data_IF_760963999739
#
_entry.id   IF_760963999739
#
_cell.length_a   1.000
_cell.length_b   1.000
_cell.length_c   1.000
_cell.angle_alpha   90.00
_cell.angle_beta   90.00
_cell.angle_gamma   90.00
#
_symmetry.space_group_name_H-M   'P 1'
#
loop_
_entity.id
_entity.type
_entity.pdbx_description
1 polymer ?
#
# COMPACT_ATOMS: atom_id res chain seq x y z
N UNK A 1 -18.31 -7.54 26.56
CA UNK A 1 -18.77 -6.52 25.98
C UNK A 1 -19.01 -7.84 24.71
N UNK A 2 -20.37 -7.05 24.10
CA UNK A 2 -20.79 -7.90 23.31
C UNK A 2 -20.51 -7.53 22.46
N UNK A 3 -19.56 -5.94 21.98
CA UNK A 3 -19.02 -5.24 20.90
C UNK A 3 -17.49 -5.76 20.45
N UNK A 4 -17.10 -6.25 21.47
CA UNK A 4 -16.02 -6.59 21.12
C UNK A 4 -15.59 -8.28 20.25
N UNK A 5 -17.04 -8.91 20.66
CA UNK A 5 -16.99 -10.48 19.84
C UNK A 5 -17.38 -10.07 18.57
N UNK A 6 -18.26 -8.86 18.27
CA UNK A 6 -18.87 -8.72 16.94
C UNK A 6 -17.71 -7.58 16.12
N UNK A 7 -17.10 -6.73 16.86
CA UNK A 7 -15.50 -6.76 16.41
C UNK A 7 -14.74 -7.65 15.87
N UNK A 8 -14.67 -8.38 16.28
CA UNK A 8 -13.70 -9.66 16.00
C UNK A 8 -14.24 -10.60 15.03
N UNK A 9 -15.57 -10.70 14.90
CA UNK A 9 -16.26 -11.87 13.74
C UNK A 9 -16.22 -10.63 12.30
N UNK A 10 -15.93 -9.00 12.78
CA UNK A 10 -16.18 -8.99 11.28
C UNK A 10 -14.66 -8.41 11.21
N UNK A 11 -13.60 -8.49 12.25
CA UNK A 11 -12.47 -7.68 11.63
C UNK A 11 -11.66 -8.68 10.83
N UNK A 12 -11.89 -10.31 10.15
CA UNK A 12 -11.33 -10.89 9.31
C UNK A 12 -11.43 -10.55 8.17
N UNK A 13 -12.93 -9.99 7.95
CA UNK A 13 -13.05 -9.28 6.53
C UNK A 13 -13.03 -8.16 6.05
N UNK A 14 -12.79 -7.12 6.76
CA UNK A 14 -12.42 -5.82 7.03
C UNK A 14 -11.01 -5.51 7.45
N UNK A 15 -10.13 -6.26 7.13
CA UNK A 15 -8.25 -6.29 8.04
C UNK A 15 -8.01 -5.69 6.84
N UNK A 16 -8.26 -5.59 5.69
CA UNK A 16 -7.34 -4.94 4.76
C UNK A 16 -7.72 -3.91 4.51
N UNK A 17 -9.20 -3.20 4.87
CA UNK A 17 -9.72 -1.63 5.01
C UNK A 17 -8.68 -1.11 5.76
N UNK A 18 -9.13 -1.80 7.49
CA UNK A 18 -8.65 -1.10 8.61
C UNK A 18 -7.25 -0.91 8.42
N UNK A 19 -6.12 -1.91 7.95
CA UNK A 19 -4.72 -1.96 7.83
C UNK A 19 -4.25 -0.65 6.67
N UNK A 20 -5.67 -0.10 5.64
CA UNK A 20 -4.98 0.65 4.65
C UNK A 20 -5.34 2.22 5.83
N UNK A 21 -6.28 1.84 6.57
CA UNK A 21 -6.11 3.15 7.22
C UNK A 21 -5.19 3.59 8.00
N UNK A 22 -5.00 2.46 8.96
CA UNK A 22 -3.42 2.87 9.58
C UNK A 22 -2.29 3.48 8.86
N UNK A 23 -2.06 2.40 8.05
CA UNK A 23 -0.59 2.80 6.88
C UNK A 23 -1.40 4.77 6.50
N UNK A 24 -2.37 4.77 6.51
CA UNK A 24 -2.90 6.13 5.28
C UNK A 24 -2.53 6.98 6.33
N UNK A 25 -2.66 7.07 7.81
CA UNK A 25 -2.76 7.56 8.38
C UNK A 25 -1.08 8.00 9.19
N UNK A 26 -0.11 6.38 9.07
CA UNK A 26 1.09 7.23 9.56
C UNK A 26 1.97 7.66 8.25
N UNK A 27 1.43 7.34 6.94
CA UNK A 27 2.03 8.42 5.95
C UNK A 27 1.56 10.01 5.88
N UNK A 28 0.27 10.13 6.15
CA UNK A 28 -0.05 11.39 6.39
C UNK A 28 0.51 12.12 8.04
N UNK A 29 0.46 11.43 9.03
CA UNK A 29 1.34 11.83 9.96
C UNK A 29 3.13 12.43 9.55
N UNK A 30 3.59 11.58 8.64
CA UNK A 30 5.04 11.84 7.64
C UNK A 30 5.00 13.16 6.74
N UNK A 31 3.70 13.97 6.52
CA UNK A 31 3.41 14.65 5.24
C UNK A 31 3.51 14.35 3.86
N UNK A 32 3.06 12.83 4.09
CA UNK A 32 2.53 12.30 2.97
C UNK A 32 0.83 12.93 2.89
N UNK A 33 0.82 13.36 1.31
CA UNK A 33 -0.51 13.45 0.60
C UNK A 33 -1.99 12.67 0.11
N UNK A 34 -2.57 12.20 0.17
CA UNK A 34 -3.20 11.03 -0.16
C UNK A 34 -3.73 11.81 -1.61
N UNK A 35 -3.54 10.78 -2.79
CA UNK A 35 -4.60 11.42 -4.13
C UNK A 35 -5.13 10.41 -3.66
N UNK A 36 -4.97 8.78 -4.22
CA UNK A 36 -6.00 7.94 -4.33
C UNK A 36 -5.66 6.37 -3.69
N UNK A 37 -6.83 5.95 -3.83
CA UNK A 37 -6.91 4.65 -2.56
C UNK A 37 -7.48 3.41 -3.53
N UNK A 38 -6.86 2.26 -3.65
CA UNK A 38 -7.45 1.32 -4.22
C UNK A 38 -7.71 1.72 -6.05
N UNK A 39 -6.48 2.01 -5.97
CA UNK A 39 -6.28 2.53 -7.71
C UNK A 39 -6.64 0.86 -8.38
N UNK A 40 -7.31 0.61 -9.84
CA UNK A 40 -6.79 -0.21 -10.17
C UNK A 40 -7.07 -0.62 -11.90
N UNK A 41 -6.70 -1.04 -12.28
CA UNK A 41 -6.38 -0.81 -14.11
C UNK A 41 -7.45 -2.11 -13.89
N UNK A 42 -8.35 -1.87 -15.56
CA UNK A 42 -9.22 -2.74 -15.78
C UNK A 42 -8.88 -3.74 -16.27
N UNK A 43 -9.65 -4.48 -16.95
CA UNK A 43 -9.57 -6.01 -17.33
C UNK A 43 -8.71 -6.92 -16.93
N UNK A 44 -8.20 -8.51 -17.26
CA UNK A 44 -7.89 -9.55 -16.64
C UNK A 44 -6.24 -9.22 -16.67
N UNK A 45 -5.78 -9.74 -16.26
CA UNK A 45 -4.23 -9.33 -15.14
C UNK A 45 -4.00 -7.85 -14.88
N UNK A 46 -4.96 -7.33 -14.79
CA UNK A 46 -4.78 -5.89 -14.19
C UNK A 46 -3.75 -5.62 -12.61
N UNK A 47 -3.90 -4.82 -12.37
CA UNK A 47 -3.02 -4.66 -10.97
C UNK A 47 -3.68 -3.47 -10.00
N UNK A 48 -3.43 -3.42 -9.01
CA UNK A 48 -3.77 -2.62 -7.77
C UNK A 48 -3.07 -1.86 -7.32
N UNK A 49 -3.14 -0.84 -6.36
CA UNK A 49 -2.38 -0.07 -5.83
C UNK A 49 -3.36 0.31 -4.80
N UNK A 50 -2.57 -0.14 -3.50
CA UNK A 50 -3.60 0.06 -2.02
C UNK A 50 -3.76 2.00 -1.53
N UNK A 51 -2.69 2.68 -1.75
CA UNK A 51 -2.52 4.27 -1.95
C UNK A 51 -1.93 4.56 -2.34
N UNK A 52 -1.72 5.53 -3.52
CA UNK A 52 -1.15 6.34 -4.32
C UNK A 52 -1.11 7.98 -3.47
N UNK A 53 0.29 8.09 -3.09
CA UNK A 53 0.73 9.40 -2.03
C UNK A 53 1.52 10.20 -2.78
N UNK A 54 1.37 12.08 -2.35
CA UNK A 54 2.22 12.89 -2.51
C UNK A 54 3.27 13.03 -1.69
N UNK A 55 4.37 13.00 -1.79
CA UNK A 55 5.37 13.25 -1.09
C UNK A 55 5.63 14.77 -1.15
N UNK A 56 6.05 16.00 -0.14
CA UNK A 56 6.47 16.84 0.22
C UNK A 56 7.15 17.44 -0.97
N UNK A 57 8.10 16.87 -1.77
CA UNK A 57 8.81 17.32 -2.89
C UNK A 57 8.60 16.87 -4.51
N UNK A 58 6.68 16.41 -4.02
CA UNK A 58 5.72 16.28 -5.09
C UNK A 58 6.30 14.80 -5.91
N UNK A 59 7.64 13.56 -5.46
CA UNK A 59 7.35 12.10 -5.56
C UNK A 59 6.02 11.58 -5.42
N UNK A 60 5.48 10.75 -6.23
CA UNK A 60 4.63 9.75 -6.58
C UNK A 60 5.06 8.59 -5.46
N UNK A 61 4.33 8.61 -4.20
CA UNK A 61 4.34 6.62 -3.51
C UNK A 61 3.65 6.14 -4.26
N UNK A 62 4.13 4.88 -4.96
CA UNK A 62 2.71 3.80 -4.77
C UNK A 62 3.07 2.52 -3.81
N UNK A 63 2.29 2.71 -3.05
CA UNK A 63 1.96 2.29 -1.27
C UNK A 63 1.28 0.48 -1.73
N UNK A 64 1.95 -0.28 -1.26
CA UNK A 64 1.35 -1.56 -0.50
C UNK A 64 1.51 -1.77 0.84
N UNK A 65 -0.11 -2.12 1.22
CA UNK A 65 0.09 -2.16 2.26
C UNK A 65 -0.09 -3.42 2.66
N UNK A 66 0.34 -4.26 4.00
CA UNK A 66 0.48 -5.18 4.28
C UNK A 66 0.32 -5.55 5.52
N UNK A 67 -1.05 -6.79 5.75
CA UNK A 67 -1.47 -6.48 7.17
C UNK A 67 -0.37 -8.25 7.55
N UNK A 68 -0.12 -7.93 8.57
CA UNK A 68 0.32 -9.45 9.28
C UNK A 68 0.15 -9.98 10.61
N UNK A 69 -0.40 -10.95 11.11
CA UNK A 69 -0.39 -11.53 12.11
C UNK A 69 0.96 -12.02 12.55
N UNK A 70 1.27 -11.93 14.06
CA UNK A 70 2.73 -12.91 14.45
C UNK A 70 3.69 -12.57 13.82
N UNK A 71 4.98 -13.32 14.04
CA UNK A 71 6.38 -13.01 14.17
C UNK A 71 6.70 -13.59 12.19
N UNK A 72 6.88 -12.38 11.50
CA UNK A 72 7.22 -13.10 10.40
C UNK A 72 8.24 -13.55 9.91
N UNK A 73 8.70 -14.16 8.86
CA UNK A 73 10.20 -14.25 8.15
C UNK A 73 10.48 -12.85 7.62
N UNK A 74 11.68 -12.60 7.63
CA UNK A 74 12.25 -11.41 6.52
C UNK A 74 11.31 -9.65 7.12
N UNK A 75 11.63 -8.84 6.44
CA UNK A 75 10.79 -7.79 6.49
C UNK A 75 10.22 -7.59 5.98
N UNK A 76 9.23 -6.74 5.84
CA UNK A 76 8.18 -6.08 4.72
C UNK A 76 8.29 -6.62 3.12
N UNK A 77 9.74 -5.86 2.71
CA UNK A 77 9.69 -6.25 1.17
C UNK A 77 9.66 -7.78 0.42
N UNK A 78 10.05 -8.64 2.36
CA UNK A 78 10.07 -9.78 1.76
C UNK A 78 8.90 -10.70 1.49
N UNK A 79 7.48 -9.57 1.98
CA UNK A 79 6.44 -10.42 1.50
C UNK A 79 5.52 -9.86 -0.06
N UNK A 80 6.42 -9.18 -0.17
CA UNK A 80 5.99 -8.75 -2.69
C UNK A 80 6.73 -9.26 -2.63
N UNK A 81 6.17 -10.62 -3.23
CA UNK A 81 7.02 -11.62 -4.79
C UNK A 81 6.45 -10.67 -5.29
N UNK A 82 7.61 -11.25 -7.17
CA UNK A 82 7.31 -10.92 -8.03
C UNK A 82 6.07 -10.60 -8.58
N UNK A 83 5.35 -11.88 -8.90
CA UNK A 83 3.95 -11.57 -9.36
C UNK A 83 3.52 -9.91 -8.78
N UNK A 84 3.35 -10.37 -7.67
CA UNK A 84 2.34 -8.75 -6.73
C UNK A 84 3.44 -7.21 -7.03
N UNK A 85 4.55 -7.68 -7.34
CA UNK A 85 5.50 -6.08 -7.64
C UNK A 85 4.90 -6.24 -9.52
N UNK A 86 4.98 -7.02 -9.95
CA UNK A 86 4.94 -6.62 -11.36
C UNK A 86 3.50 -6.16 -11.88
N UNK A 87 2.16 -6.77 -10.69
CA UNK A 87 0.87 -5.97 -10.74
C UNK A 87 0.90 -4.45 -10.61
N UNK A 88 2.13 -4.17 -9.42
CA UNK A 88 1.75 -3.22 -9.14
C UNK A 88 2.40 -2.10 -10.23
N UNK A 89 3.41 -2.47 -10.27
CA UNK A 89 4.19 -1.77 -11.22
C UNK A 89 3.88 -1.67 -12.90
N UNK A 90 2.76 -2.59 -13.64
CA UNK A 90 1.08 -2.45 -14.17
C UNK A 90 0.88 -1.44 -14.00
N UNK A 91 -0.52 -1.03 -12.69
CA UNK A 91 -0.78 -0.35 -11.93
C UNK A 91 -0.50 1.56 -12.11
N UNK A 92 1.17 1.30 -11.74
CA UNK A 92 1.73 2.46 -11.36
C UNK A 92 1.52 3.19 -13.13
N UNK A 93 2.23 2.13 -14.27
CA UNK A 93 2.47 2.69 -15.61
C UNK A 93 0.89 3.02 -16.20
N UNK A 94 0.14 2.02 -15.49
CA UNK A 94 -1.25 2.94 -16.18
C UNK A 94 -1.85 4.54 -15.33
N UNK A 95 -1.65 4.14 -13.84
CA UNK A 95 -1.73 5.48 -13.51
C UNK A 95 -0.97 6.88 -14.08
N UNK A 96 0.23 6.51 -14.52
CA UNK A 96 1.17 7.72 -14.85
C UNK A 96 0.85 7.99 -16.53
N UNK A 97 0.05 7.25 -17.18
CA UNK A 97 -0.39 7.80 -18.46
C UNK A 97 -1.66 8.92 -18.56
N UNK A 98 -2.07 9.09 -17.35
CA UNK A 98 -2.67 10.46 -17.07
C UNK A 98 -1.81 11.59 -17.14
N UNK A 99 -0.58 11.47 -16.79
CA UNK A 99 0.54 12.55 -16.54
C UNK A 99 1.40 12.98 -18.05
N UNK A 100 1.22 14.59 -18.17
CA UNK A 100 1.87 14.37 -19.55
C UNK A 100 3.21 14.17 -19.14
N UNK A 101 4.04 14.86 -18.39
CA UNK A 101 4.99 14.50 -17.09
C UNK A 101 5.30 13.80 -16.48
N UNK A 102 5.41 12.53 -16.24
CA UNK A 102 5.50 12.00 -15.09
C UNK A 102 6.56 12.64 -14.07
N UNK A 103 6.39 12.74 -12.68
CA UNK A 103 7.18 13.20 -12.00
C UNK A 103 7.91 11.79 -11.37
N UNK A 104 8.90 12.25 -10.40
CA UNK A 104 9.62 10.92 -9.75
C UNK A 104 8.69 10.13 -9.00
N UNK A 105 8.85 9.00 -9.19
CA UNK A 105 8.09 8.15 -8.34
C UNK A 105 8.59 7.15 -7.50
N UNK A 106 8.65 6.35 -6.73
CA UNK A 106 8.87 5.16 -5.94
C UNK A 106 7.62 3.98 -5.67
N UNK A 107 7.90 2.81 -5.07
CA UNK A 107 7.17 1.76 -4.49
C UNK A 107 7.34 1.83 -3.31
N UNK A 108 6.45 1.85 -2.20
CA UNK A 108 6.85 1.37 -0.83
C UNK A 108 6.09 0.71 -0.07
N UNK A 109 6.32 -0.31 0.81
CA UNK A 109 5.66 -1.27 1.38
C UNK A 109 5.27 -0.33 2.82
N UNK A 110 4.01 -0.35 3.24
CA UNK A 110 3.70 -0.44 4.76
C UNK A 110 3.08 -1.57 5.47
N UNK A 111 4.07 -2.29 5.97
CA UNK A 111 3.72 -3.60 7.10
C UNK A 111 3.19 -3.56 8.32
N UNK A 112 2.10 -3.70 8.42
CA UNK A 112 1.50 -3.77 9.73
C UNK A 112 1.46 -5.07 10.37
N UNK A 113 1.91 -5.21 11.70
CA UNK A 113 1.85 -6.06 12.48
C UNK A 113 1.55 -5.88 13.98
N UNK A 114 0.15 -5.94 14.13
CA UNK A 114 0.07 -5.53 15.49
C UNK A 114 -0.03 -3.68 15.68
N UNK A 115 0.69 -3.62 16.46
CA UNK A 115 1.07 -2.18 16.80
C UNK A 115 2.33 -1.64 15.82
N UNK A 116 3.15 -2.44 15.53
CA UNK A 116 3.72 -2.21 14.85
C UNK A 116 3.78 -2.13 13.37
N UNK A 117 4.19 -0.57 13.19
CA UNK A 117 4.12 0.12 11.49
C UNK A 117 5.88 -0.28 11.02
N UNK A 118 6.02 -1.14 9.91
CA UNK A 118 7.19 -0.48 9.68
C UNK A 118 7.02 0.09 7.83
N UNK A 119 7.77 0.87 7.43
CA UNK A 119 7.38 1.64 6.05
C UNK A 119 9.01 1.54 5.38
N UNK A 120 8.67 0.91 4.05
CA UNK A 120 9.98 0.36 3.97
C UNK A 120 9.70 1.34 2.53
N UNK A 121 10.44 2.33 2.22
CA UNK A 121 10.66 3.79 1.02
C UNK A 121 11.62 2.65 0.15
N UNK A 122 11.05 3.00 -1.00
CA UNK A 122 11.34 2.38 -2.30
C UNK A 122 12.15 0.51 -2.58
N UNK A 123 10.92 0.14 -1.90
CA UNK A 123 10.95 -1.42 -1.33
C UNK A 123 11.51 -2.15 -2.67
N UNK A 124 11.31 -1.62 -4.05
CA UNK A 124 11.57 -2.20 -5.18
C UNK A 124 11.45 -1.20 -6.43
N UNK A 125 11.96 -1.82 -7.83
CA UNK A 125 12.34 -1.25 -8.24
C UNK A 125 11.31 -1.50 -9.93
N UNK A 126 10.87 -0.51 -10.31
CA UNK A 126 9.86 -0.96 -11.52
C UNK A 126 10.29 -1.87 -12.84
N UNK A 127 11.83 -1.67 -12.88
CA UNK A 127 12.54 -2.51 -13.77
C UNK A 127 13.76 -3.24 -13.46
#
# INVERSE_FOLDING_TARGET
>A
MPLLNWKRSSVTRQTGAAAEDVALAHLQAAGMVLVTRNYRTPGRGGGEIDLVMRAPDGTLLFVEVRARSGAAQGGAAATVGHVKQRRLVHAAQHYLMQHATPPPCRFDVVAIDGDRIEWLRGAFDAG
#
